data_IF_977827432264
#
_entry.id   IF_977827432264
#
_cell.length_a   1.000
_cell.length_b   1.000
_cell.length_c   1.000
_cell.angle_alpha   90.00
_cell.angle_beta   90.00
_cell.angle_gamma   90.00
#
_symmetry.space_group_name_H-M   'P 1'
#
loop_
_entity.id
_entity.type
_entity.pdbx_description
1 polymer ?
#
# COMPACT_ATOMS: atom_id res chain seq x y z
N UNK A 1 -19.92 31.43 8.33
CA UNK A 1 -18.67 30.79 8.00
C UNK A 1 -18.43 29.86 8.07
N UNK A 2 -17.88 29.13 6.47
CA UNK A 2 -17.72 27.72 6.08
C UNK A 2 -16.62 27.13 6.70
N UNK A 3 -15.99 26.52 7.29
CA UNK A 3 -14.88 26.01 8.05
C UNK A 3 -14.50 24.62 7.52
N UNK A 4 -13.59 24.25 6.59
CA UNK A 4 -13.08 23.03 6.36
C UNK A 4 -12.55 22.16 7.56
N UNK A 5 -13.17 21.25 8.29
CA UNK A 5 -12.64 20.61 9.69
C UNK A 5 -11.76 19.16 9.16
N UNK A 6 -12.15 18.86 7.73
CA UNK A 6 -10.79 18.13 7.72
C UNK A 6 -10.71 18.03 6.49
N UNK A 7 -9.41 17.66 6.25
CA UNK A 7 -9.30 16.99 4.05
C UNK A 7 -9.00 15.86 4.15
N UNK A 8 -9.49 14.53 3.65
CA UNK A 8 -9.00 13.53 2.98
C UNK A 8 -8.24 13.34 1.65
N UNK A 9 -7.19 12.89 1.49
CA UNK A 9 -6.87 12.21 -0.09
C UNK A 9 -6.71 10.54 0.18
N UNK A 10 -7.65 9.98 -0.76
CA UNK A 10 -7.21 8.62 -1.34
C UNK A 10 -6.21 8.74 -2.56
N UNK A 11 -5.13 7.60 -2.45
CA UNK A 11 -4.60 7.61 -3.43
C UNK A 11 -4.05 6.34 -3.69
N UNK A 12 -4.41 5.89 -5.37
CA UNK A 12 -3.97 4.22 -5.60
C UNK A 12 -2.74 4.37 -6.91
N UNK A 13 -2.27 3.56 -6.60
CA UNK A 13 -1.17 2.85 -7.55
C UNK A 13 -1.25 1.30 -7.72
N UNK A 14 -0.14 1.23 -8.73
CA UNK A 14 0.39 -0.04 -9.19
C UNK A 14 1.47 -0.26 -9.43
N UNK A 15 2.47 -1.31 -9.17
CA UNK A 15 3.41 -1.84 -9.16
C UNK A 15 3.78 -3.54 -9.58
N UNK A 16 4.69 -3.14 -10.83
CA UNK A 16 5.27 -5.10 -11.09
C UNK A 16 6.13 -5.40 -10.36
N UNK A 17 6.91 -6.34 -9.81
CA UNK A 17 7.77 -6.80 -9.17
C UNK A 17 7.63 -8.26 -9.46
N UNK A 18 8.87 -8.91 -10.01
CA UNK A 18 8.92 -10.50 -10.04
C UNK A 18 7.64 -11.18 -10.42
N UNK A 19 7.28 -10.59 -11.29
CA UNK A 19 5.59 -11.22 -11.91
C UNK A 19 4.47 -11.55 -10.88
N UNK A 20 4.72 -10.53 -9.92
CA UNK A 20 3.53 -10.24 -9.02
C UNK A 20 2.95 -8.03 -9.34
N UNK A 21 1.71 -8.23 -9.11
CA UNK A 21 1.51 -6.92 -9.25
C UNK A 21 1.30 -6.28 -7.95
N UNK A 22 1.46 -5.65 -7.27
CA UNK A 22 1.43 -4.95 -6.36
C UNK A 22 0.79 -3.86 -6.44
N UNK A 23 -1.20 -3.86 -5.79
CA UNK A 23 -2.06 -2.23 -6.24
C UNK A 23 -2.30 -2.10 -4.78
N UNK A 24 -1.91 -0.46 -4.43
CA UNK A 24 -1.41 -0.10 -3.06
C UNK A 24 -2.97 0.92 -3.25
N UNK A 25 -3.29 0.98 -2.15
CA UNK A 25 -4.50 1.96 -2.07
C UNK A 25 -3.82 2.49 -0.62
N UNK A 26 -3.93 4.45 -0.20
CA UNK A 26 -3.06 5.02 0.83
C UNK A 26 -3.87 5.90 1.00
N UNK A 27 -4.55 6.05 2.37
CA UNK A 27 -5.24 7.57 2.30
C UNK A 27 -4.53 8.68 3.10
N UNK A 28 -4.10 9.60 3.03
CA UNK A 28 -3.88 10.91 3.70
C UNK A 28 -4.60 11.98 4.11
N UNK A 29 -4.98 11.88 5.76
CA UNK A 29 -5.77 12.59 6.64
C UNK A 29 -5.22 14.19 7.01
N UNK A 30 -5.37 15.37 6.77
CA UNK A 30 -4.54 16.06 7.34
C UNK A 30 -3.57 16.17 7.25
N UNK A 31 -2.33 15.49 6.03
CA UNK A 31 -0.85 14.95 6.02
C UNK A 31 -0.30 13.85 6.95
N UNK A 32 -1.10 13.47 7.40
CA UNK A 32 -1.08 11.78 8.42
C UNK A 32 -1.59 11.16 7.21
N UNK A 33 -0.79 9.71 6.48
CA UNK A 33 -1.26 8.73 6.30
C UNK A 33 -1.85 7.65 7.58
N UNK A 34 -3.36 7.43 7.14
CA UNK A 34 -3.84 6.85 8.28
C UNK A 34 -4.16 5.49 7.80
N UNK A 35 -3.79 5.19 6.59
CA UNK A 35 -3.90 3.70 6.05
C UNK A 35 -2.87 3.57 4.78
N UNK A 36 -2.60 1.94 4.56
CA UNK A 36 -1.87 1.27 3.52
C UNK A 36 -2.42 -0.02 3.54
N UNK A 37 -2.95 0.29 1.96
CA UNK A 37 -3.84 -1.48 1.34
C UNK A 37 -2.45 -1.47 0.14
N UNK A 38 -2.59 -3.20 0.26
CA UNK A 38 -1.74 -3.54 -0.51
C UNK A 38 -2.03 -4.85 -1.25
N UNK A 39 -2.96 -4.92 -2.33
CA UNK A 39 -3.38 -6.18 -2.93
C UNK A 39 -1.85 -6.85 -3.63
N UNK A 40 -1.62 -7.78 -3.43
CA UNK A 40 -0.53 -8.98 -4.18
C UNK A 40 -1.42 -9.82 -5.17
N UNK A 41 -1.07 -9.62 -6.38
CA UNK A 41 -1.53 -10.43 -7.38
C UNK A 41 -0.54 -10.80 -7.99
N UNK A 42 -1.43 -11.97 -8.96
CA UNK A 42 -0.43 -12.41 -9.95
C UNK A 42 -1.24 -13.11 -11.10
N UNK A 43 -0.39 -13.10 -12.16
CA UNK A 43 -1.14 -13.28 -13.18
C UNK A 43 -1.63 -15.10 -13.74
N UNK A 44 -2.61 -15.74 -13.87
CA UNK A 44 -2.17 -17.05 -13.52
C UNK A 44 -3.52 -17.60 -14.78
N UNK A 45 -2.58 -17.90 -15.89
CA UNK A 45 -4.24 -18.09 -17.20
C UNK A 45 -4.26 -16.78 -17.66
N UNK A 46 -3.90 -15.71 -17.76
CA UNK A 46 -4.64 -14.15 -18.23
C UNK A 46 -5.27 -13.75 -17.18
N UNK A 47 -5.38 -14.27 -15.97
CA UNK A 47 -6.12 -14.24 -15.31
C UNK A 47 -5.32 -13.49 -13.97
N UNK A 48 -5.69 -11.82 -13.67
CA UNK A 48 -4.93 -11.48 -12.35
C UNK A 48 -5.48 -12.09 -10.90
N UNK A 49 -5.03 -12.90 -10.24
CA UNK A 49 -5.23 -13.24 -9.29
C UNK A 49 -4.67 -12.55 -7.92
N UNK A 50 -6.00 -12.56 -6.78
CA UNK A 50 -5.28 -11.90 -5.69
C UNK A 50 -4.26 -13.00 -4.67
N UNK A 51 -3.40 -13.21 -4.46
CA UNK A 51 -2.72 -14.06 -3.87
C UNK A 51 -2.38 -13.86 -2.42
N UNK A 52 -2.88 -12.52 -1.90
CA UNK A 52 -2.41 -11.97 -0.78
C UNK A 52 -2.75 -10.81 -0.32
N UNK A 53 -2.40 -9.82 0.89
CA UNK A 53 -2.51 -8.65 1.49
C UNK A 53 -2.07 -8.20 2.31
N UNK A 54 -1.50 -7.23 2.26
CA UNK A 54 -0.38 -6.58 3.45
C UNK A 54 -1.00 -4.87 3.40
N UNK A 55 -1.77 -4.70 4.73
CA UNK A 55 -2.43 -3.73 5.08
C UNK A 55 -1.40 -3.38 6.31
N UNK A 56 -1.16 -1.95 6.54
CA UNK A 56 -0.39 -1.08 7.54
C UNK A 56 -2.11 0.01 7.76
N UNK A 57 -2.62 0.09 9.09
CA UNK A 57 -3.65 0.62 10.05
C UNK A 57 -3.41 1.51 11.37
N UNK A 58 -3.07 2.33 11.28
CA UNK A 58 -2.95 2.93 13.00
C UNK A 58 -1.37 1.90 13.30
N UNK A 59 -0.70 2.59 12.54
CA UNK A 59 0.51 1.75 13.02
C UNK A 59 1.12 -0.03 13.18
N UNK A 60 -0.61 -0.45 13.31
CA UNK A 60 -0.54 -2.33 12.74
C UNK A 60 -0.13 -2.89 11.81
N UNK A 61 0.73 -3.52 11.45
CA UNK A 61 0.58 -4.24 10.30
C UNK A 61 -0.40 -5.90 10.71
N UNK A 62 -1.10 -5.93 8.91
CA UNK A 62 -2.14 -6.80 9.17
C UNK A 62 -1.47 -7.14 8.11
N UNK A 63 -1.22 -9.00 7.59
CA UNK A 63 -0.93 -9.72 6.53
C UNK A 63 -1.95 -11.26 6.54
N UNK A 64 -1.78 -11.19 5.29
CA UNK A 64 -2.44 -12.64 4.71
C UNK A 64 -1.96 -12.54 3.38
N UNK A 65 -1.36 -14.14 2.75
CA UNK A 65 -0.72 -14.16 2.06
C UNK A 65 -1.43 -16.30 1.71
N UNK A 66 -1.89 -16.77 0.73
CA UNK A 66 -1.80 -17.87 0.32
C UNK A 66 -0.12 -18.39 1.16
N UNK A 67 -0.32 -19.77 1.30
CA UNK A 67 0.75 -20.58 1.98
C UNK A 67 1.46 -21.22 1.01
N UNK A 68 1.47 -20.82 -0.56
CA UNK A 68 2.38 -21.53 -1.74
C UNK A 68 3.20 -19.98 -1.87
N UNK A 69 2.89 -18.86 -0.92
CA UNK A 69 3.46 -17.38 -1.44
C UNK A 69 4.93 -16.93 -0.51
N UNK A 70 5.91 -16.70 -0.57
CA UNK A 70 7.33 -16.31 -0.23
C UNK A 70 6.79 -15.08 0.85
N UNK A 71 6.48 -15.11 2.27
CA UNK A 71 6.50 -14.05 2.63
C UNK A 71 7.14 -13.00 3.13
N UNK A 72 8.35 -13.08 3.27
CA UNK A 72 10.16 -12.50 3.74
C UNK A 72 9.83 -11.56 2.18
N UNK A 73 9.49 -12.10 1.07
CA UNK A 73 9.92 -11.14 -0.16
C UNK A 73 8.95 -10.43 0.05
N UNK A 74 7.60 -10.76 -0.10
CA UNK A 74 6.68 -9.96 0.16
C UNK A 74 6.41 -8.75 1.16
N UNK A 75 6.64 -8.81 2.53
CA UNK A 75 7.01 -8.34 3.53
C UNK A 75 7.94 -6.79 2.97
N UNK A 76 9.14 -7.23 2.97
CA UNK A 76 10.52 -6.99 2.55
C UNK A 76 9.83 -5.65 1.32
N UNK A 77 9.42 -6.10 -0.13
CA UNK A 77 8.30 -5.37 -0.97
C UNK A 77 7.61 -4.21 -0.26
N UNK A 78 6.52 -4.97 0.27
CA UNK A 78 5.57 -3.59 1.28
C UNK A 78 6.27 -2.72 2.59
N UNK A 79 7.48 -2.70 2.78
CA UNK A 79 8.33 -2.07 3.58
C UNK A 79 9.31 -0.87 2.64
N UNK A 80 9.87 -1.52 1.49
CA UNK A 80 9.81 -0.33 0.18
C UNK A 80 8.47 0.49 -0.42
N UNK A 81 7.55 0.11 -0.59
CA UNK A 81 6.41 0.44 -0.59
C UNK A 81 6.18 1.91 -0.04
N UNK A 82 5.71 0.99 1.83
CA UNK A 82 5.63 2.26 2.50
C UNK A 82 6.78 3.23 2.80
N UNK A 83 7.95 3.08 2.28
CA UNK A 83 8.62 4.24 2.65
C UNK A 83 8.91 4.69 1.67
N UNK A 84 8.71 4.45 0.64
CA UNK A 84 8.18 5.27 -0.81
C UNK A 84 7.01 6.44 -0.58
N UNK A 85 6.13 5.86 -0.02
CA UNK A 85 5.03 6.34 0.18
C UNK A 85 5.30 7.95 1.23
N UNK A 86 6.12 7.44 2.00
CA UNK A 86 6.31 8.07 4.05
C UNK A 86 6.94 9.27 3.21
N UNK A 87 8.00 9.55 2.27
CA UNK A 87 8.62 10.25 1.24
C UNK A 87 7.73 11.74 0.91
N UNK A 88 6.12 10.97 0.73
CA UNK A 88 5.48 12.32 -0.21
C UNK A 88 4.85 13.29 1.21
N UNK A 89 4.89 13.07 2.09
CA UNK A 89 4.91 13.56 3.36
C UNK A 89 5.69 14.28 4.00
N UNK A 90 7.04 14.16 4.12
CA UNK A 90 7.98 15.14 4.21
C UNK A 90 8.08 15.83 3.40
N UNK A 91 8.27 17.31 3.53
CA UNK A 91 8.16 18.41 3.12
C UNK A 91 8.99 18.67 2.01
N UNK A 92 8.94 18.73 0.89
CA UNK A 92 9.82 18.84 -0.25
C UNK A 92 10.78 20.42 0.67
N UNK A 93 12.06 19.71 0.51
CA UNK A 93 12.52 20.99 1.33
C UNK A 93 12.76 22.25 0.14
N UNK A 94 12.09 23.36 0.71
CA UNK A 94 11.76 24.73 -0.16
C UNK A 94 13.01 25.71 -0.02
#
# INVERSE_FOLDING_TARGET
MLKLVSASVTKESTLTVGGYEYRVIYTIVNGVITSISCSIRQEVSSVLNEVGKISKENGQVNLFLRDTEDYIAHAEQFKAIVSEIEKELQPIEG
#
